data_IF_541222060265
#
_entry.id   IF_541222060265
#
_cell.length_a   1.000
_cell.length_b   1.000
_cell.length_c   1.000
_cell.angle_alpha   90.00
_cell.angle_beta   90.00
_cell.angle_gamma   90.00
#
_symmetry.space_group_name_H-M   'P 1'
#
loop_
_entity.id
_entity.type
_entity.pdbx_description
1 polymer ?
#
# COMPACT_ATOMS: atom_id res chain seq x y z
N UNK A 1 -2.17 -6.80 52.53
CA UNK A 1 -2.84 -7.08 50.89
C UNK A 1 -2.49 -5.51 50.43
N UNK A 2 -2.68 -4.26 51.44
CA UNK A 2 -1.96 -2.90 50.77
C UNK A 2 -0.69 -3.01 50.49
N UNK A 3 0.34 -3.03 51.20
CA UNK A 3 1.76 -3.00 51.26
C UNK A 3 2.48 -3.31 50.24
N UNK A 4 1.87 -3.86 48.89
CA UNK A 4 2.72 -4.32 47.54
C UNK A 4 2.18 -2.89 46.40
N UNK A 5 1.06 -2.10 46.75
CA UNK A 5 0.99 -1.20 46.11
C UNK A 5 1.49 0.24 45.72
N UNK A 6 2.23 0.19 47.25
CA UNK A 6 3.54 1.32 47.26
C UNK A 6 4.68 1.11 46.09
N UNK A 7 5.01 0.26 45.60
CA UNK A 7 6.14 -0.01 44.74
C UNK A 7 5.54 0.25 43.16
N UNK A 8 6.63 1.43 42.67
CA UNK A 8 6.41 1.49 41.44
C UNK A 8 6.69 -0.11 40.80
N UNK A 9 5.15 -0.43 40.01
CA UNK A 9 4.96 -1.79 39.05
C UNK A 9 6.23 -1.03 38.15
N UNK A 10 7.29 -1.88 37.07
CA UNK A 10 7.35 -1.59 36.09
C UNK A 10 6.54 -2.32 35.26
N UNK A 11 5.53 -1.60 34.30
CA UNK A 11 4.74 -2.20 33.56
C UNK A 11 5.44 -2.40 32.09
N UNK A 12 6.05 -3.26 31.78
CA UNK A 12 6.56 -3.55 30.35
C UNK A 12 5.61 -3.74 29.45
N UNK A 13 5.48 -2.65 28.82
CA UNK A 13 4.78 -3.09 27.90
C UNK A 13 5.24 -4.24 26.58
N UNK A 14 4.04 -5.01 26.28
CA UNK A 14 4.47 -6.05 25.34
C UNK A 14 3.94 -5.54 24.12
N UNK A 15 4.98 -5.87 23.03
CA UNK A 15 4.73 -5.70 21.49
C UNK A 15 4.19 -6.46 20.73
N UNK A 16 2.24 -6.81 21.00
CA UNK A 16 1.85 -7.77 20.27
C UNK A 16 1.10 -8.06 18.94
N UNK A 17 1.68 -8.75 17.82
CA UNK A 17 1.43 -8.29 16.74
C UNK A 17 0.61 -9.75 15.70
N UNK A 18 -1.08 -8.68 15.29
CA UNK A 18 -2.01 -9.91 14.78
C UNK A 18 -1.95 -9.65 13.48
N UNK A 19 -2.53 -10.96 12.66
CA UNK A 19 -3.02 -10.81 11.14
C UNK A 19 -4.75 -10.78 11.15
N UNK A 20 -4.95 -10.18 10.23
CA UNK A 20 -6.36 -10.39 9.16
C UNK A 20 -5.80 -11.42 8.03
N UNK A 21 -7.05 -11.29 7.64
CA UNK A 21 -7.07 -12.68 6.27
C UNK A 21 -6.85 -12.18 5.23
N UNK A 22 -6.74 -10.76 4.69
CA UNK A 22 -6.54 -9.88 3.77
C UNK A 22 -4.86 -10.06 3.07
N UNK A 23 -4.25 -10.37 4.30
CA UNK A 23 -2.58 -11.19 3.37
C UNK A 23 -1.91 -11.45 4.38
N UNK A 24 -2.19 -12.68 4.84
CA UNK A 24 -1.44 -13.49 5.71
C UNK A 24 0.43 -13.71 6.05
N UNK A 25 0.91 -13.60 4.66
CA UNK A 25 1.87 -13.56 4.06
C UNK A 25 2.72 -12.66 4.44
N UNK A 26 2.01 -11.64 4.17
CA UNK A 26 3.31 -10.10 4.74
C UNK A 26 3.07 -9.92 6.23
N UNK A 27 1.62 -10.69 6.50
CA UNK A 27 2.33 -10.14 7.95
C UNK A 27 3.00 -11.60 8.69
N UNK A 28 3.01 -12.68 8.44
CA UNK A 28 4.26 -13.32 8.69
C UNK A 28 6.01 -12.75 8.05
N UNK A 29 5.98 -12.39 7.43
CA UNK A 29 7.15 -11.64 6.73
C UNK A 29 7.36 -10.22 8.03
N UNK A 30 6.88 -9.64 7.89
CA UNK A 30 6.98 -8.61 8.78
C UNK A 30 7.28 -9.66 10.59
N UNK A 31 6.76 -10.45 10.66
CA UNK A 31 6.49 -10.84 12.25
C UNK A 31 8.05 -11.08 12.04
N UNK A 32 8.68 -12.28 11.40
CA UNK A 32 10.06 -12.67 10.77
C UNK A 32 10.89 -11.76 10.87
N UNK A 33 11.01 -10.55 10.79
CA UNK A 33 11.86 -9.40 10.62
C UNK A 33 11.94 -8.63 11.59
N UNK A 34 10.38 -8.76 12.38
CA UNK A 34 10.86 -8.62 14.07
C UNK A 34 11.05 -9.41 15.15
N UNK A 35 11.67 -10.44 14.85
CA UNK A 35 11.51 -11.52 15.61
C UNK A 35 10.79 -11.90 16.75
N UNK A 36 9.56 -11.79 15.75
CA UNK A 36 8.09 -11.92 16.86
C UNK A 36 7.66 -13.32 16.22
N UNK A 37 6.32 -13.59 17.51
CA UNK A 37 5.23 -14.58 16.28
C UNK A 37 4.35 -14.01 16.32
N UNK A 38 3.26 -14.50 15.77
CA UNK A 38 1.93 -13.70 15.07
C UNK A 38 1.38 -14.62 16.24
N UNK A 39 0.68 -13.48 17.06
CA UNK A 39 -0.45 -13.97 18.07
C UNK A 39 -1.59 -14.43 18.33
N UNK A 40 -2.30 -15.32 19.07
CA UNK A 40 -3.57 -16.23 18.55
C UNK A 40 -4.80 -15.10 18.11
N UNK A 41 -5.56 -15.39 17.22
CA UNK A 41 -6.80 -14.67 16.54
C UNK A 41 -7.31 -15.63 15.80
N UNK A 42 -8.76 -15.75 16.88
CA UNK A 42 -9.55 -16.44 16.36
C UNK A 42 -10.62 -15.75 15.26
N UNK A 43 -10.45 -16.01 14.35
CA UNK A 43 -10.94 -15.38 12.91
C UNK A 43 -12.14 -16.09 12.21
N UNK A 44 -13.75 -16.30 12.58
CA UNK A 44 -14.24 -17.00 11.41
C UNK A 44 -15.29 -16.33 11.29
N UNK A 45 -15.79 -17.02 10.17
CA UNK A 45 -17.54 -16.19 9.50
C UNK A 45 -18.85 -17.53 10.07
N UNK A 46 -19.18 -16.78 10.67
CA UNK A 46 -21.19 -17.77 11.02
C UNK A 46 -21.51 -18.19 9.74
N UNK A 47 -22.22 -19.03 9.76
CA UNK A 47 -23.19 -19.33 8.58
C UNK A 47 -23.97 -18.07 7.48
N UNK A 48 -24.06 -17.11 8.65
CA UNK A 48 -24.86 -16.10 8.14
C UNK A 48 -24.36 -15.22 7.32
N UNK A 49 -22.75 -15.21 7.11
CA UNK A 49 -22.00 -14.38 6.56
C UNK A 49 -20.90 -12.76 7.64
N UNK A 50 -21.51 -13.32 8.87
CA UNK A 50 -21.53 -12.29 10.50
C UNK A 50 -19.81 -12.82 10.50
N UNK A 51 -18.76 -11.99 10.59
CA UNK A 51 -17.42 -12.28 10.85
C UNK A 51 -17.55 -12.34 12.94
N UNK A 52 -16.78 -12.92 13.20
CA UNK A 52 -16.51 -13.55 14.89
C UNK A 52 -14.86 -13.34 14.39
N UNK A 53 -14.69 -12.21 15.87
CA UNK A 53 -13.17 -12.29 16.26
C UNK A 53 -12.86 -12.30 17.58
N UNK A 54 -11.93 -12.88 18.33
CA UNK A 54 -11.16 -13.23 19.72
C UNK A 54 -10.05 -13.39 19.66
N UNK A 55 -9.51 -12.29 20.45
CA UNK A 55 -8.06 -12.93 21.06
C UNK A 55 -7.97 -14.28 21.68
N UNK A 56 -6.94 -14.52 21.36
CA UNK A 56 -6.84 -16.21 22.26
C UNK A 56 -6.25 -15.90 23.11
N UNK A 57 -5.62 -14.65 23.64
CA UNK A 57 -4.32 -14.70 24.93
C UNK A 57 -4.96 -13.03 25.20
N UNK A 58 -4.24 -12.64 26.54
CA UNK A 58 -4.92 -11.60 26.79
C UNK A 58 -4.13 -10.26 26.45
N UNK A 59 -4.77 -9.53 25.72
CA UNK A 59 -3.74 -7.73 25.11
C UNK A 59 -4.01 -6.80 26.19
N UNK A 60 -4.33 -7.23 27.38
CA UNK A 60 -4.71 -5.77 28.22
C UNK A 60 -2.95 -5.03 28.81
N UNK A 61 -2.95 -4.22 28.57
CA UNK A 61 -1.96 -3.18 29.10
C UNK A 61 -0.96 -3.17 27.71
N UNK A 62 -0.93 -4.07 26.10
CA UNK A 62 -0.10 -4.28 25.27
C UNK A 62 -0.33 -3.23 24.62
N UNK A 63 0.73 -3.37 23.61
CA UNK A 63 1.01 -2.18 22.16
C UNK A 63 0.53 -3.26 21.03
N UNK A 64 -0.52 -3.45 20.65
CA UNK A 64 -1.05 -4.00 19.55
C UNK A 64 -1.34 -3.72 18.09
N UNK A 65 -1.03 -4.29 17.56
CA UNK A 65 -0.29 -3.85 15.83
C UNK A 65 -1.49 -5.07 15.29
N UNK A 66 -2.06 -4.69 14.26
CA UNK A 66 -3.15 -5.68 13.16
C UNK A 66 -2.92 -5.31 11.82
N UNK A 67 -2.03 -6.27 11.59
CA UNK A 67 -2.02 -6.48 9.94
C UNK A 67 -3.44 -6.42 9.26
N UNK A 68 -3.64 -5.47 8.28
CA UNK A 68 -4.68 -5.76 7.35
C UNK A 68 -4.84 -5.11 6.07
N UNK A 69 -4.71 -5.67 4.94
CA UNK A 69 -4.76 -5.37 3.24
C UNK A 69 -5.96 -5.42 3.51
N UNK A 70 -6.71 -4.21 3.04
CA UNK A 70 -8.23 -3.92 2.19
C UNK A 70 -8.24 -3.96 0.73
N UNK A 71 -8.44 -5.02 -0.08
CA UNK A 71 -8.14 -5.51 -1.08
C UNK A 71 -9.07 -6.26 -1.68
N UNK A 72 -9.05 -6.69 -3.00
CA UNK A 72 -10.00 -7.81 -3.59
C UNK A 72 -11.15 -7.61 -3.53
N UNK A 73 -12.36 -8.71 -3.86
CA UNK A 73 -13.54 -8.67 -4.03
C UNK A 73 -14.43 -8.64 -2.53
N UNK A 74 -13.32 -8.96 -1.57
CA UNK A 74 -14.04 -9.07 -0.24
C UNK A 74 -13.53 -7.83 0.56
N UNK A 75 -13.16 -6.76 0.21
CA UNK A 75 -12.89 -5.61 0.31
C UNK A 75 -14.08 -4.57 1.73
N UNK A 76 -15.32 -5.21 1.47
CA UNK A 76 -16.19 -5.10 2.80
C UNK A 76 -15.66 -5.80 3.91
N UNK A 77 -15.86 -7.23 3.99
CA UNK A 77 -15.22 -7.58 4.64
C UNK A 77 -14.38 -7.75 5.50
N UNK A 78 -13.15 -7.53 4.51
CA UNK A 78 -12.04 -7.19 5.73
C UNK A 78 -11.97 -5.75 6.28
N UNK A 79 -12.68 -4.88 6.00
CA UNK A 79 -12.91 -3.50 6.49
C UNK A 79 -14.32 -3.64 7.73
N UNK A 80 -14.87 -4.60 7.45
CA UNK A 80 -15.28 -5.22 9.26
C UNK A 80 -14.83 -5.98 10.03
N UNK A 81 -13.86 -6.60 9.79
CA UNK A 81 -13.04 -7.98 10.26
C UNK A 81 -11.94 -6.89 10.96
N UNK A 82 -11.33 -5.67 10.44
CA UNK A 82 -10.86 -4.40 10.68
C UNK A 82 -11.52 -3.75 12.27
N UNK A 83 -12.91 -3.20 11.57
CA UNK A 83 -13.19 -2.86 12.90
C UNK A 83 -13.90 -4.01 14.40
N UNK A 84 -13.93 -5.15 13.70
CA UNK A 84 -14.63 -6.20 15.03
C UNK A 84 -13.23 -6.50 15.74
N UNK A 85 -11.97 -6.36 15.03
CA UNK A 85 -10.69 -6.86 16.20
C UNK A 85 -10.28 -6.02 16.53
N UNK A 86 -10.81 -4.41 15.96
CA UNK A 86 -10.38 -3.05 16.76
C UNK A 86 -11.13 -3.18 18.10
N UNK A 87 -12.37 -2.86 17.88
CA UNK A 87 -13.42 -2.93 18.95
C UNK A 87 -13.26 -4.08 19.98
N UNK A 88 -12.97 -5.52 19.44
CA UNK A 88 -12.09 -6.62 20.29
C UNK A 88 -11.07 -6.34 21.15
N UNK A 89 -10.34 -5.33 20.89
CA UNK A 89 -8.82 -5.04 21.49
C UNK A 89 -9.29 -3.75 22.73
N UNK A 90 -10.09 -3.33 21.81
CA UNK A 90 -10.50 -1.98 23.11
C UNK A 90 -11.01 -2.72 24.28
N UNK A 91 -11.92 -3.48 24.06
CA UNK A 91 -13.03 -3.86 25.30
C UNK A 91 -12.47 -4.96 25.63
N UNK A 92 -10.53 -5.67 25.36
CA UNK A 92 -10.09 -6.73 26.15
C UNK A 92 -8.76 -5.36 26.96
N UNK A 93 -9.10 -4.10 26.69
CA UNK A 93 -7.89 -3.43 27.64
C UNK A 93 -6.73 -2.91 26.99
N UNK A 94 -6.57 -3.34 25.62
CA UNK A 94 -5.29 -3.25 25.06
C UNK A 94 -5.00 -1.47 25.29
N UNK A 95 -3.34 -1.66 25.59
CA UNK A 95 -2.88 -0.11 25.98
C UNK A 95 -3.00 1.32 24.10
N UNK A 96 -2.91 -0.06 23.58
CA UNK A 96 -3.00 0.68 22.08
C UNK A 96 -2.99 0.04 21.11
N UNK A 97 -4.18 0.38 20.22
CA UNK A 97 -4.40 -0.34 18.94
C UNK A 97 -4.05 0.41 17.50
N UNK A 98 -2.71 -0.14 17.16
CA UNK A 98 -2.06 0.39 16.05
C UNK A 98 -2.64 -0.65 14.54
N UNK A 99 -3.59 -0.27 13.79
CA UNK A 99 -4.16 -0.70 12.20
C UNK A 99 -3.09 -0.65 11.19
N UNK A 100 -2.16 -1.44 10.60
CA UNK A 100 -1.12 -1.42 9.66
C UNK A 100 -1.58 -1.84 8.41
N UNK A 101 -2.30 -0.96 7.49
CA UNK A 101 -3.16 -0.92 6.35
C UNK A 101 -2.01 -0.81 5.07
N UNK A 102 -1.31 -1.96 4.54
CA UNK A 102 -0.51 -1.87 3.52
C UNK A 102 -1.61 -1.53 2.26
N UNK A 103 -2.61 -1.52 1.54
CA UNK A 103 -3.19 -0.88 0.98
C UNK A 103 -4.61 -0.46 1.81
N UNK A 104 -4.86 0.87 1.24
CA UNK A 104 -6.38 1.57 1.77
C UNK A 104 -7.28 1.02 0.72
N UNK A 105 -8.28 0.42 1.41
CA UNK A 105 -9.40 0.38 0.57
C UNK A 105 -10.39 1.65 0.50
N UNK A 106 -10.91 1.82 -0.95
CA UNK A 106 -11.60 3.36 -0.67
C UNK A 106 -11.14 4.56 -1.24
N UNK A 107 -9.54 4.39 -1.39
CA UNK A 107 -8.86 5.63 -1.72
C UNK A 107 -9.21 6.22 -2.52
N UNK A 108 -9.39 5.63 -3.58
CA UNK A 108 -10.19 6.41 -4.80
C UNK A 108 -11.27 7.20 -4.70
N UNK A 109 -12.17 6.88 -3.42
CA UNK A 109 -13.34 8.26 -3.58
C UNK A 109 -12.78 9.28 -2.10
N UNK A 110 -12.20 9.74 -2.51
CA UNK A 110 -11.73 10.98 -1.75
C UNK A 110 -11.92 12.46 -1.69
N UNK A 111 -12.71 12.71 -2.89
CA UNK A 111 -13.62 13.66 -2.57
C UNK A 111 -14.77 13.51 -3.79
N UNK A 112 -15.64 14.48 -4.10
CA UNK A 112 -16.94 14.78 -4.53
C UNK A 112 -16.45 14.96 -5.79
N UNK A 113 -16.08 13.95 -7.01
CA UNK A 113 -16.10 14.55 -8.36
C UNK A 113 -17.54 14.64 -8.91
N UNK A 114 -18.66 14.12 -8.23
CA UNK A 114 -19.61 14.87 -8.58
C UNK A 114 -21.00 14.90 -7.67
N UNK A 115 -22.21 16.20 -8.18
CA UNK A 115 -23.06 16.11 -7.03
C UNK A 115 -23.28 14.89 -6.33
N UNK A 116 -23.85 15.17 -5.02
CA UNK A 116 -24.33 13.87 -4.10
C UNK A 116 -23.77 12.73 -4.04
N UNK A 117 -22.21 12.85 -4.18
CA UNK A 117 -21.29 11.19 -3.65
C UNK A 117 -21.20 11.20 -2.70
N UNK A 118 -20.75 10.00 -2.27
CA UNK A 118 -19.90 10.14 -0.32
C UNK A 118 -18.19 9.98 -0.61
N UNK A 119 -17.59 10.59 0.35
CA UNK A 119 -16.14 10.45 0.54
C UNK A 119 -15.80 9.25 1.30
N UNK A 120 -15.92 8.42 0.47
CA UNK A 120 -16.09 7.13 1.40
C UNK A 120 -14.27 6.83 2.08
N UNK A 121 -13.64 7.32 1.55
CA UNK A 121 -12.01 7.59 2.10
C UNK A 121 -12.47 7.90 3.43
N UNK A 122 -12.97 9.27 3.74
CA UNK A 122 -13.59 9.30 4.79
C UNK A 122 -14.28 8.85 5.91
N UNK A 123 -15.43 8.33 5.02
CA UNK A 123 -16.33 7.01 6.12
C UNK A 123 -15.33 6.42 7.18
N UNK A 124 -14.37 5.15 5.81
CA UNK A 124 -13.71 4.52 6.64
C UNK A 124 -12.51 4.90 7.67
N UNK A 125 -12.06 6.63 7.20
CA UNK A 125 -11.16 6.72 8.37
C UNK A 125 -12.17 6.89 9.95
N UNK A 126 -13.50 7.81 9.74
CA UNK A 126 -14.12 7.74 10.79
C UNK A 126 -14.60 6.63 11.68
N UNK A 127 -14.89 5.50 10.54
CA UNK A 127 -15.40 4.13 10.97
C UNK A 127 -13.87 3.43 12.02
N UNK A 128 -12.50 3.75 11.52
CA UNK A 128 -11.52 3.03 11.80
C UNK A 128 -11.42 3.63 13.66
N UNK A 129 -11.38 4.55 13.79
CA UNK A 129 -11.66 5.74 14.95
C UNK A 129 -12.63 5.41 15.85
N UNK A 130 -13.56 5.33 14.94
CA UNK A 130 -15.25 5.26 15.85
C UNK A 130 -14.57 3.58 16.85
N UNK A 131 -14.32 2.45 15.91
CA UNK A 131 -14.01 1.24 16.66
C UNK A 131 -12.78 1.41 17.66
N UNK A 132 -11.81 2.32 17.73
CA UNK A 132 -11.10 2.22 18.72
C UNK A 132 -9.63 2.06 18.09
N UNK A 133 -9.67 2.55 16.85
CA UNK A 133 -7.94 2.90 16.26
C UNK A 133 -7.29 4.00 16.80
N UNK A 134 -6.07 3.72 17.74
CA UNK A 134 -5.45 5.11 18.16
C UNK A 134 -4.68 5.34 17.50
N UNK A 135 -4.04 4.90 16.13
CA UNK A 135 -3.27 4.60 14.96
C UNK A 135 -2.61 4.04 13.83
N UNK A 136 -2.74 4.51 12.63
CA UNK A 136 -2.47 3.65 11.40
C UNK A 136 -1.20 3.96 10.73
N UNK A 137 -0.90 3.00 10.36
CA UNK A 137 0.67 2.81 9.64
C UNK A 137 0.05 2.36 7.68
N UNK A 138 0.10 3.10 7.06
CA UNK A 138 -0.37 2.89 5.66
C UNK A 138 0.46 2.92 4.96
N UNK A 139 0.85 2.19 3.32
CA UNK A 139 1.72 2.30 2.12
C UNK A 139 1.03 3.19 1.08
N UNK A 140 1.48 4.21 0.75
CA UNK A 140 0.96 5.17 -0.93
C UNK A 140 -0.50 5.09 -0.63
N UNK A 141 -0.68 6.13 0.01
CA UNK A 141 -1.98 6.45 -0.38
C UNK A 141 -2.58 7.33 -1.89
N UNK A 142 -3.48 7.24 -1.98
CA UNK A 142 -4.17 7.28 -3.53
C UNK A 142 -3.89 8.61 -3.87
N UNK A 143 -3.80 9.47 -2.13
CA UNK A 143 -4.13 10.65 -2.65
C UNK A 143 -3.27 11.03 -0.92
N UNK A 144 -2.42 12.42 -0.45
CA UNK A 144 -1.54 12.17 0.65
C UNK A 144 -2.78 13.54 1.34
N UNK A 145 -3.40 13.77 0.88
CA UNK A 145 -4.68 14.50 1.58
C UNK A 145 -5.64 13.37 2.84
N UNK A 146 -5.64 12.30 2.77
CA UNK A 146 -6.43 11.29 3.53
C UNK A 146 -5.69 10.94 4.50
N UNK A 147 -4.24 11.30 4.81
CA UNK A 147 -4.01 11.76 6.73
C UNK A 147 -4.70 12.60 7.16
N UNK A 148 -5.46 13.44 6.64
CA UNK A 148 -5.84 14.56 6.69
C UNK A 148 -7.67 14.61 7.33
N UNK A 149 -7.71 13.11 6.97
CA UNK A 149 -9.28 12.47 7.32
C UNK A 149 -8.89 11.64 8.83
N UNK A 150 -8.14 11.55 9.26
CA UNK A 150 -7.95 11.24 10.53
C UNK A 150 -7.67 12.11 11.72
N UNK A 151 -8.19 12.15 12.58
CA UNK A 151 -7.75 12.91 14.11
C UNK A 151 -6.94 12.45 14.68
N UNK A 152 -6.75 10.74 14.18
CA UNK A 152 -5.17 10.00 15.36
C UNK A 152 -3.83 10.34 14.50
N UNK A 153 -3.03 10.05 14.69
CA UNK A 153 -1.70 9.88 14.12
C UNK A 153 -1.38 8.61 12.64
N UNK A 154 -1.14 9.20 11.62
CA UNK A 154 -1.11 8.34 10.60
C UNK A 154 0.43 8.67 10.53
N UNK A 155 0.99 7.04 9.95
CA UNK A 155 2.43 6.41 9.35
C UNK A 155 1.97 6.51 8.42
N UNK A 156 2.39 7.68 6.93
CA UNK A 156 1.95 6.78 5.04
C UNK A 156 4.24 6.67 4.81
N UNK A 157 4.04 5.74 4.76
CA UNK A 157 4.65 5.09 4.04
C UNK A 157 4.92 5.60 2.48
N UNK A 158 6.08 4.95 1.72
CA UNK A 158 5.98 4.88 0.54
C UNK A 158 7.05 3.56 0.03
N UNK A 159 6.51 3.15 -0.92
CA UNK A 159 7.56 2.13 -1.99
C UNK A 159 8.29 2.64 -2.94
N UNK A 160 8.18 3.89 -3.27
CA UNK A 160 8.98 4.29 -4.48
C UNK A 160 10.26 4.34 -4.72
N UNK A 161 10.88 4.48 -3.10
CA UNK A 161 12.65 3.97 -3.28
C UNK A 161 12.92 2.39 -3.44
N UNK A 162 11.93 1.79 -2.77
CA UNK A 162 12.08 0.18 -2.85
C UNK A 162 11.82 -0.27 -4.66
N UNK A 163 10.93 0.62 -5.75
CA UNK A 163 10.89 0.58 -6.95
C UNK A 163 11.91 0.79 -7.64
N UNK A 164 12.61 2.09 -6.60
CA UNK A 164 14.32 2.25 -7.50
C UNK A 164 15.13 1.34 -7.23
N UNK A 165 15.08 0.97 -6.51
CA UNK A 165 16.57 -0.20 -5.88
C UNK A 165 16.50 -1.36 -6.88
N UNK A 166 14.47 -1.68 -6.80
CA UNK A 166 14.51 -2.85 -7.79
C UNK A 166 14.67 -2.48 -9.05
N UNK A 167 14.79 -1.19 -9.25
CA UNK A 167 15.51 -0.95 -10.93
C UNK A 167 16.78 -0.74 -11.06
N UNK A 168 17.64 -0.43 -10.04
CA UNK A 168 19.08 0.17 -10.11
C UNK A 168 19.84 -1.33 -9.82
N UNK A 169 19.24 -2.46 -9.79
CA UNK A 169 19.94 -3.74 -9.80
C UNK A 169 19.40 -4.27 -11.27
N UNK A 170 18.75 -4.16 -12.17
CA UNK A 170 18.71 -3.79 -13.41
C UNK A 170 20.16 -2.89 -14.52
N UNK A 171 20.57 -3.99 -15.23
CA UNK A 171 21.35 -2.98 -16.50
C UNK A 171 20.83 -2.10 -17.71
N UNK A 172 20.44 -1.13 -16.50
CA UNK A 172 19.56 -0.48 -17.71
C UNK A 172 20.77 1.12 -17.96
N UNK A 173 20.96 1.51 -19.22
CA UNK A 173 21.26 2.66 -19.29
C UNK A 173 20.61 3.79 -19.27
N UNK A 174 21.11 4.27 -18.16
CA UNK A 174 20.27 5.36 -17.77
C UNK A 174 20.01 6.74 -18.28
N UNK A 175 21.18 7.16 -19.33
CA UNK A 175 21.31 8.17 -20.08
C UNK A 175 20.44 8.18 -21.09
N UNK A 176 19.54 6.60 -21.85
CA UNK A 176 18.60 6.23 -22.66
C UNK A 176 17.30 6.17 -22.08
N UNK A 177 17.25 6.17 -20.52
CA UNK A 177 16.22 5.58 -19.86
C UNK A 177 15.41 6.87 -19.90
N UNK A 178 13.79 6.87 -19.22
CA UNK A 178 12.78 7.83 -18.63
C UNK A 178 11.91 7.18 -18.19
N UNK A 179 11.63 7.98 -17.24
CA UNK A 179 10.14 7.42 -16.13
C UNK A 179 9.26 8.52 -16.79
N UNK A 180 8.10 7.53 -17.15
CA UNK A 180 6.64 8.09 -17.54
C UNK A 180 5.74 8.21 -16.22
N UNK A 181 5.53 9.50 -16.49
CA UNK A 181 3.96 9.51 -15.51
C UNK A 181 2.72 9.45 -16.09
N UNK A 182 2.04 8.41 -15.80
CA UNK A 182 1.03 7.99 -16.46
C UNK A 182 -0.08 8.97 -16.36
N UNK A 183 -0.47 10.18 -15.63
CA UNK A 183 -1.17 11.39 -15.85
C UNK A 183 -0.25 12.29 -15.22
N UNK A 184 -0.96 13.99 -15.47
CA UNK A 184 -0.88 15.14 -14.75
C UNK A 184 -0.47 14.81 -13.05
N UNK A 185 -0.99 14.46 -12.24
CA UNK A 185 -1.81 13.85 -11.35
C UNK A 185 -0.08 13.22 -10.30
N UNK A 186 0.51 12.22 -11.16
CA UNK A 186 1.68 11.43 -10.60
C UNK A 186 3.08 11.93 -10.75
N UNK A 187 3.14 13.03 -12.04
CA UNK A 187 4.39 13.67 -12.17
C UNK A 187 5.23 14.32 -11.09
N UNK A 188 5.14 14.78 -9.96
CA UNK A 188 5.40 15.19 -8.70
C UNK A 188 6.60 13.34 -8.55
N UNK A 189 5.64 12.84 -8.52
CA UNK A 189 6.19 11.44 -7.85
C UNK A 189 7.25 10.51 -8.83
N UNK A 190 6.61 10.66 -10.58
CA UNK A 190 7.93 9.91 -11.72
C UNK A 190 8.07 11.15 -11.53
N UNK A 191 8.76 12.43 -11.23
CA UNK A 191 9.78 13.21 -10.97
C UNK A 191 11.21 12.45 -9.69
N UNK A 192 10.35 12.59 -8.49
CA UNK A 192 10.70 12.23 -7.51
C UNK A 192 11.99 10.61 -7.87
N UNK A 193 11.15 9.74 -8.70
CA UNK A 193 11.94 8.65 -9.04
C UNK A 193 12.96 9.16 -9.77
N UNK A 194 12.52 9.37 -11.07
CA UNK A 194 13.98 9.73 -12.02
C UNK A 194 14.95 10.27 -11.53
N UNK A 195 14.51 11.42 -10.60
CA UNK A 195 15.72 11.90 -10.00
C UNK A 195 16.63 10.66 -8.93
N UNK A 196 15.81 10.00 -8.33
CA UNK A 196 16.68 8.73 -7.65
C UNK A 196 16.74 7.99 -8.54
N UNK A 197 16.68 7.80 -9.83
CA UNK A 197 17.27 6.76 -10.63
C UNK A 197 18.80 7.34 -11.41
N UNK A 198 18.18 8.45 -11.35
CA UNK A 198 19.11 9.87 -12.37
C UNK A 198 19.11 9.68 -13.81
N UNK A 199 17.54 9.83 -13.84
CA UNK A 199 17.30 9.71 -15.32
C UNK A 199 16.10 10.70 -15.70
N UNK A 200 15.76 11.02 -17.14
CA UNK A 200 14.63 11.86 -17.68
C UNK A 200 13.69 11.47 -16.86
N UNK A 201 12.66 12.51 -16.82
CA UNK A 201 11.10 12.28 -16.64
C UNK A 201 10.59 12.88 -17.80
N UNK A 202 9.54 12.15 -18.35
CA UNK A 202 8.47 12.28 -19.61
C UNK A 202 6.84 12.19 -18.90
N UNK A 203 5.77 13.39 -19.01
CA UNK A 203 4.45 13.03 -18.78
C UNK A 203 3.54 13.00 -19.98
N UNK A 204 2.82 12.10 -19.75
CA UNK A 204 1.51 11.49 -20.34
C UNK A 204 0.38 12.82 -20.68
N UNK A 205 -0.01 13.44 -21.10
CA UNK A 205 -1.30 14.33 -21.32
C UNK A 205 -2.53 13.41 -21.86
N UNK A 206 -3.27 12.92 -20.68
CA UNK A 206 -4.32 12.20 -20.80
C UNK A 206 -6.33 13.01 -21.02
N UNK A 207 -6.49 12.61 -22.41
CA UNK A 207 -8.23 13.67 -22.44
C UNK A 207 -8.71 12.45 -22.06
N UNK A 208 -9.98 12.64 -20.66
CA UNK A 208 -10.79 11.78 -20.04
C UNK A 208 -12.53 12.16 -20.78
N UNK A 209 -12.61 11.55 -22.26
CA UNK A 209 -13.84 12.02 -22.66
C UNK A 209 -15.24 11.38 -22.06
N UNK A 210 -14.62 10.24 -21.34
CA UNK A 210 -15.56 9.18 -20.43
C UNK A 210 -15.05 8.78 -19.46
N UNK A 211 -16.04 8.36 -18.38
CA UNK A 211 -15.54 7.62 -17.20
C UNK A 211 -14.19 6.14 -17.14
N UNK A 212 -14.71 5.96 -18.02
CA UNK A 212 -13.47 4.62 -18.41
C UNK A 212 -12.73 4.49 -19.64
N UNK A 213 -12.84 5.52 -20.07
CA UNK A 213 -11.38 5.60 -21.48
C UNK A 213 -11.06 6.92 -21.74
N UNK A 214 -9.67 6.63 -20.89
CA UNK A 214 -8.51 7.88 -21.10
C UNK A 214 -7.96 7.52 -22.18
N UNK A 215 -7.72 8.02 -23.32
CA UNK A 215 -6.82 8.29 -24.70
C UNK A 215 -5.56 8.80 -23.84
N UNK A 216 -4.16 8.88 -24.26
CA UNK A 216 -2.98 9.38 -24.53
C UNK A 216 -3.22 10.34 -25.59
N UNK A 217 -2.82 11.40 -25.52
CA UNK A 217 -3.14 12.69 -26.34
C UNK A 217 -1.70 13.29 -26.84
N UNK A 218 -1.07 12.91 -25.70
CA UNK A 218 0.46 13.12 -26.11
C UNK A 218 1.56 12.87 -24.87
N UNK A 219 2.91 13.47 -25.40
CA UNK A 219 4.05 13.23 -24.46
C UNK A 219 4.38 14.61 -24.03
N UNK A 220 4.50 14.79 -22.89
CA UNK A 220 5.56 15.82 -22.46
C UNK A 220 6.90 15.88 -22.02
N UNK A 221 7.85 15.19 -22.84
CA UNK A 221 9.93 14.76 -23.05
C UNK A 221 9.62 13.95 -24.54
N UNK A 222 10.77 13.72 -24.28
CA UNK A 222 11.67 12.34 -25.20
C UNK A 222 11.48 10.95 -24.97
N UNK A 223 10.61 10.02 -25.16
CA UNK A 223 10.57 8.79 -24.94
C UNK A 223 10.95 7.76 -26.21
N UNK A 224 11.33 8.69 -27.41
CA UNK A 224 11.65 8.09 -28.72
C UNK A 224 13.08 7.25 -28.79
N UNK A 225 12.72 6.10 -28.53
CA UNK A 225 14.15 4.79 -28.28
C UNK A 225 14.31 4.64 -27.34
N UNK A 226 13.62 5.33 -26.42
CA UNK A 226 14.56 4.82 -24.35
C UNK A 226 13.91 3.87 -24.16
N UNK A 227 14.30 3.48 -23.08
CA UNK A 227 13.57 2.40 -21.75
C UNK A 227 12.75 3.62 -21.06
N UNK A 228 11.31 3.04 -21.25
CA UNK A 228 10.37 4.25 -20.17
C UNK A 228 10.33 2.79 -19.31
N UNK A 229 10.61 3.20 -17.97
CA UNK A 229 9.64 3.17 -16.90
C UNK A 229 8.20 3.97 -16.35
N UNK A 230 7.28 3.06 -16.09
CA UNK A 230 5.86 3.97 -15.78
C UNK A 230 5.86 3.74 -14.49
N UNK A 231 5.63 4.48 -14.06
CA UNK A 231 5.03 4.19 -11.91
C UNK A 231 3.75 4.99 -12.24
N UNK A 232 2.90 4.02 -11.42
CA UNK A 232 1.58 4.31 -11.05
C UNK A 232 1.51 3.89 -9.41
N UNK A 233 0.07 4.61 -8.77
CA UNK A 233 0.13 3.95 -7.51
C UNK A 233 -0.74 2.39 -7.31
N UNK A 234 -1.45 2.40 -8.03
CA UNK A 234 -2.40 1.09 -7.85
C UNK A 234 -2.71 0.82 -9.59
N UNK A 235 -2.79 -0.96 -9.71
CA UNK A 235 -2.88 -1.22 -11.17
C UNK A 235 -4.52 -1.54 -10.57
N UNK A 236 -5.50 -1.62 -10.85
CA UNK A 236 -6.78 -2.75 -10.98
C UNK A 236 -7.55 -3.23 -12.11
N UNK A 237 -8.60 -2.27 -12.93
CA UNK A 237 -8.40 -3.51 -14.19
C UNK A 237 -7.44 -3.32 -15.14
N UNK A 238 -6.31 -2.65 -14.81
CA UNK A 238 -5.20 -2.49 -16.40
C UNK A 238 -5.35 -2.11 -17.64
N UNK A 239 -7.05 -1.58 -17.93
CA UNK A 239 -7.45 -0.73 -19.14
C UNK A 239 -6.65 0.56 -19.87
N UNK A 240 -6.70 1.04 -18.58
CA UNK A 240 -6.46 2.44 -19.29
C UNK A 240 -4.49 2.06 -19.14
N UNK A 241 -4.00 1.68 -18.04
CA UNK A 241 -2.84 1.35 -18.16
C UNK A 241 -2.32 0.64 -19.65
N UNK A 242 -2.29 -0.20 -19.99
CA UNK A 242 -2.56 -0.95 -21.44
C UNK A 242 -2.73 -0.32 -22.69
N UNK A 243 -3.74 0.82 -22.80
CA UNK A 243 -3.84 1.66 -23.71
C UNK A 243 -2.80 2.64 -23.82
N UNK A 244 -2.08 3.12 -22.33
CA UNK A 244 -1.24 4.00 -22.23
C UNK A 244 -0.13 3.36 -22.97
N UNK A 245 -0.13 1.99 -22.82
CA UNK A 245 1.18 1.04 -23.36
C UNK A 245 1.79 1.04 -24.59
N UNK A 246 0.45 0.95 -25.21
CA UNK A 246 0.14 0.80 -26.52
C UNK A 246 0.39 2.02 -27.23
N UNK A 247 -0.18 3.04 -26.29
CA UNK A 247 0.32 4.09 -27.23
C UNK A 247 1.80 4.70 -27.56
N UNK A 248 2.14 4.21 -26.34
CA UNK A 248 3.29 4.79 -25.86
C UNK A 248 4.54 4.23 -26.80
N UNK A 249 4.54 2.84 -27.36
CA UNK A 249 4.72 1.79 -28.03
C UNK A 249 4.92 2.34 -29.63
N UNK A 250 3.33 2.99 -30.13
CA UNK A 250 3.09 3.56 -31.30
C UNK A 250 4.09 5.33 -31.56
N UNK A 251 3.82 6.06 -30.51
CA UNK A 251 4.73 6.80 -30.48
C UNK A 251 6.24 6.62 -30.34
N UNK A 252 7.06 5.41 -30.71
CA UNK A 252 8.20 4.80 -30.68
C UNK A 252 8.94 4.81 -29.63
N UNK A 253 8.35 4.46 -28.07
CA UNK A 253 8.77 4.19 -27.30
C UNK A 253 9.74 2.58 -27.18
N UNK A 254 10.60 2.72 -26.51
CA UNK A 254 11.91 1.43 -26.75
C UNK A 254 11.01 0.51 -25.57
N UNK A 255 11.68 -0.24 -24.98
CA UNK A 255 11.11 -1.45 -24.06
C UNK A 255 10.76 -0.83 -22.86
N UNK A 256 9.46 -1.48 -22.53
CA UNK A 256 8.47 -0.54 -21.08
C UNK A 256 8.08 -1.67 -19.97
N UNK A 257 8.88 -0.66 -18.97
CA UNK A 257 8.43 -1.23 -17.66
C UNK A 257 7.67 -0.72 -16.60
N UNK A 258 6.96 -1.11 -15.63
CA UNK A 258 5.45 -0.77 -14.82
C UNK A 258 6.38 -1.16 -13.71
N UNK A 259 6.44 -0.07 -12.53
CA UNK A 259 6.05 -0.33 -11.46
C UNK A 259 5.07 0.35 -10.63
N UNK A 260 4.16 -0.17 -9.92
CA UNK A 260 2.82 0.30 -8.83
C UNK A 260 2.71 -0.41 -7.52
N UNK A 261 2.58 -0.07 -6.59
CA UNK A 261 2.74 -0.06 -5.52
C UNK A 261 1.81 -1.34 -5.16
N UNK A 262 0.01 -0.75 -5.51
CA UNK A 262 -0.31 -2.00 -5.18
C UNK A 262 -0.89 -2.50 -6.23
N UNK A 263 -0.73 -3.62 -6.55
CA UNK A 263 -1.63 -4.61 -7.63
C UNK A 263 -2.47 -4.80 -7.15
N UNK A 264 -4.29 -4.61 -7.25
CA UNK A 264 -5.07 -5.05 -7.40
C UNK A 264 -5.69 -5.86 -8.06
N UNK A 265 -5.38 -5.90 -9.41
CA UNK A 265 -5.62 -6.21 -10.80
C UNK A 265 -6.77 -7.41 -10.56
N UNK A 266 -8.10 -6.43 -10.85
CA UNK A 266 -9.73 -7.34 -10.97
C UNK A 266 -9.71 -7.55 -12.30
N UNK A 267 -10.29 -8.33 -12.29
CA UNK A 267 -11.20 -8.82 -13.48
C UNK A 267 -10.06 -8.99 -14.82
N UNK A 268 -9.82 -8.68 -15.92
CA UNK A 268 -8.59 -9.29 -16.77
C UNK A 268 -7.29 -8.72 -16.47
N UNK A 269 -7.31 -7.60 -15.68
CA UNK A 269 -5.99 -7.49 -15.39
C UNK A 269 -4.98 -7.96 -15.64
N UNK A 270 -4.74 -9.28 -15.55
CA UNK A 270 -3.34 -9.88 -14.94
C UNK A 270 -3.04 -10.89 -16.86
N UNK A 271 -4.60 -10.96 -17.72
CA UNK A 271 -4.66 -11.41 -18.62
C UNK A 271 -3.83 -10.34 -19.59
N UNK A 272 -4.28 -9.04 -19.48
CA UNK A 272 -3.88 -7.70 -20.08
C UNK A 272 -2.72 -7.23 -19.77
N UNK A 273 -2.01 -7.60 -18.68
CA UNK A 273 -1.00 -7.16 -18.41
C UNK A 273 0.22 -8.34 -18.90
N UNK A 274 -0.24 -9.78 -18.85
CA UNK A 274 0.80 -10.83 -20.01
C UNK A 274 0.82 -10.50 -21.06
N UNK A 275 -0.54 -10.53 -21.69
CA UNK A 275 -0.45 -9.78 -23.29
C UNK A 275 0.18 -8.57 -23.75
N UNK A 276 0.07 -7.59 -22.65
CA UNK A 276 0.94 -5.79 -23.03
C UNK A 276 2.35 -6.33 -23.86
N UNK A 277 2.56 -5.15 -24.39
CA UNK A 277 4.12 -5.22 -25.51
C UNK A 277 4.28 -4.11 -24.10
N UNK A 278 5.05 -5.02 -22.89
CA UNK A 278 6.29 -4.71 -21.96
C UNK A 278 6.99 -5.55 -21.61
N UNK A 279 8.37 -5.54 -20.74
CA UNK A 279 9.16 -6.37 -20.41
C UNK A 279 8.98 -6.61 -19.07
N UNK A 280 8.25 -6.14 -18.33
CA UNK A 280 7.79 -6.22 -16.53
C UNK A 280 7.31 -5.53 -16.13
N UNK A 281 6.11 -6.04 -15.43
CA UNK A 281 5.44 -4.97 -14.20
C UNK A 281 5.39 -5.28 -12.89
N UNK A 282 6.69 -5.02 -12.12
CA UNK A 282 6.37 -5.15 -10.59
C UNK A 282 5.76 -3.94 -9.82
N UNK A 283 5.70 -5.06 -8.75
CA UNK A 283 3.79 -4.53 -7.90
C UNK A 283 4.62 -4.64 -6.27
N UNK A 284 4.27 -4.17 -5.59
CA UNK A 284 4.61 -4.85 -4.31
C UNK A 284 3.75 -5.80 -3.39
N UNK A 285 4.21 -6.24 -3.09
CA UNK A 285 3.43 -7.87 -1.71
C UNK A 285 2.41 -7.01 -0.73
N UNK A 286 2.17 -5.81 -0.88
CA UNK A 286 1.03 -5.18 -0.40
C UNK A 286 -0.28 -6.16 -0.31
N UNK A 287 -0.69 -6.12 -1.93
CA UNK A 287 -2.09 -6.90 -2.03
C UNK A 287 -1.28 -8.56 -2.57
N UNK A 288 -2.02 -9.56 -2.10
CA UNK A 288 -1.39 -10.83 -2.64
C UNK A 288 -1.80 -11.16 -4.27
N UNK A 289 -0.63 -11.58 -5.10
CA UNK A 289 -0.77 -11.72 -6.64
C UNK A 289 -0.29 -12.86 -6.74
N UNK A 290 -1.32 -14.20 -7.08
CA UNK A 290 -0.65 -15.47 -7.25
C UNK A 290 0.41 -15.62 -8.63
N UNK A 291 -0.13 -15.05 -9.31
CA UNK A 291 0.33 -15.56 -10.26
C UNK A 291 2.13 -13.92 -10.63
N UNK A 292 2.48 -13.56 -9.30
CA UNK A 292 3.87 -13.14 -9.28
C UNK A 292 4.29 -13.33 -9.20
N UNK A 293 5.82 -13.59 -9.87
CA UNK A 293 7.09 -14.00 -9.79
C UNK A 293 7.16 -15.88 -10.30
N UNK A 294 6.12 -16.19 -10.75
CA UNK A 294 6.15 -17.42 -11.09
C UNK A 294 6.83 -17.46 -12.95
N UNK A 295 7.33 -18.64 -13.15
CA UNK A 295 7.82 -18.92 -14.39
C UNK A 295 7.35 -18.58 -15.55
N UNK A 296 7.53 -17.51 -16.07
CA UNK A 296 7.43 -16.83 -17.89
C UNK A 296 6.18 -15.57 -17.70
N UNK A 297 5.99 -15.41 -16.03
CA UNK A 297 4.78 -14.32 -15.55
C UNK A 297 5.54 -12.82 -15.72
N UNK A 298 5.32 -11.96 -16.40
CA UNK A 298 5.89 -10.86 -16.88
C UNK A 298 5.33 -10.30 -15.42
N UNK A 299 5.03 -10.49 -14.63
CA UNK A 299 4.44 -9.54 -12.83
C UNK A 299 5.19 -10.23 -12.23
N UNK A 300 6.10 -9.29 -11.44
CA UNK A 300 7.24 -9.43 -10.06
C UNK A 300 6.33 -8.86 -9.17
N UNK A 301 7.37 -9.65 -7.94
CA UNK A 301 6.64 -8.69 -6.53
C UNK A 301 8.06 -7.89 -5.75
N UNK A 302 8.07 -7.23 -4.92
CA UNK A 302 8.98 -6.75 -4.13
C UNK A 302 8.34 -6.37 -2.95
N UNK A 303 8.66 -7.22 -1.76
CA UNK A 303 8.21 -6.91 -0.49
C UNK A 303 8.40 -5.71 0.09
N UNK A 304 6.83 -5.25 0.87
CA UNK A 304 6.73 -4.14 1.50
C UNK A 304 7.28 -4.10 3.09
N UNK A 305 7.29 -6.01 3.65
CA UNK A 305 7.75 -6.45 4.71
C UNK A 305 8.64 -5.48 5.49
N UNK A 306 9.93 -5.44 4.93
CA UNK A 306 10.61 -4.43 5.93
C UNK A 306 10.54 -3.03 6.28
N UNK A 307 9.88 -2.33 5.15
CA UNK A 307 9.89 -0.86 5.25
C UNK A 307 8.17 -1.32 6.75
N UNK A 308 7.46 -1.94 6.51
CA UNK A 308 6.28 -2.18 7.53
C UNK A 308 6.88 -2.60 8.86
N UNK A 309 8.11 -3.50 8.93
CA UNK A 309 8.45 -4.07 9.84
C UNK A 309 9.02 -2.95 10.90
N UNK A 310 9.61 -1.95 9.78
CA UNK A 310 10.63 -0.73 10.57
C UNK A 310 10.20 0.11 10.83
N UNK A 311 8.69 0.68 10.17
CA UNK A 311 7.59 1.45 10.88
C UNK A 311 7.00 0.96 12.28
N UNK A 312 6.42 -0.42 12.63
CA UNK A 312 6.05 -1.07 13.20
C UNK A 312 6.99 -0.82 14.67
N UNK A 313 8.28 -1.13 14.73
CA UNK A 313 9.32 -1.03 15.24
C UNK A 313 9.54 0.63 16.05
N UNK A 314 9.63 1.33 15.14
CA UNK A 314 9.77 2.41 15.31
C UNK A 314 8.75 3.39 16.01
N UNK A 315 7.38 3.02 15.89
CA UNK A 315 6.43 3.62 16.64
C UNK A 315 6.54 2.93 17.88
N UNK A 316 6.74 1.57 17.88
CA UNK A 316 6.73 0.91 19.25
C UNK A 316 7.96 1.63 19.74
N UNK A 317 9.35 1.86 19.39
CA UNK A 317 10.13 2.37 20.60
C UNK A 317 10.40 3.79 20.47
N UNK A 318 9.01 4.67 19.74
CA UNK A 318 8.86 5.59 19.81
C UNK A 318 10.23 7.01 19.30
N UNK A 319 10.89 6.34 17.89
CA UNK A 319 11.74 6.45 17.36
C UNK A 319 11.29 7.38 15.71
N UNK A 320 11.39 7.92 15.56
CA UNK A 320 11.44 9.20 14.23
C UNK A 320 11.64 8.06 12.73
N UNK A 321 10.07 7.87 12.62
CA UNK A 321 10.11 7.37 11.41
C UNK A 321 10.60 7.60 9.75
N UNK A 322 10.98 9.15 10.01
CA UNK A 322 11.40 9.74 9.21
C UNK A 322 12.53 9.55 8.31
N UNK A 323 13.70 8.47 8.81
CA UNK A 323 14.90 8.44 9.19
C UNK A 323 14.89 7.07 8.52
N UNK A 324 13.79 5.74 8.25
CA UNK A 324 13.62 4.41 8.12
C UNK A 324 13.49 4.97 6.63
N UNK A 325 12.53 5.50 5.97
CA UNK A 325 12.68 5.48 4.37
C UNK A 325 13.79 6.80 3.81
N UNK A 326 14.40 6.02 3.04
CA UNK A 326 15.67 5.51 2.00
C UNK A 326 15.62 7.10 0.75
N UNK A 327 14.72 7.83 1.39
CA UNK A 327 15.34 10.07 0.99
C UNK A 327 15.46 10.59 1.80
N UNK A 328 16.67 11.27 2.16
CA UNK A 328 16.78 12.46 2.94
C UNK A 328 15.63 13.61 2.91
N UNK A 329 15.23 13.43 4.16
CA UNK A 329 13.65 13.73 4.57
C UNK A 329 13.81 15.45 4.38
N UNK A 330 15.14 16.15 4.17
CA UNK A 330 14.99 17.18 4.02
C UNK A 330 15.35 17.11 2.55
N UNK A 331 14.24 17.69 1.70
CA UNK A 331 14.06 18.32 0.73
C UNK A 331 12.58 18.09 -0.16
#
# INVERSE_FOLDING_TARGET
>A
MYENLCKPLNVEKEIKLFSGTGNPELSKRVAKILHLELQGLHLEKFANGETYARFVESVRGDEVFFIQTLAGPNVNDLLMETLIVADAATRASADNFTVVIPHYGYARQDRKAAPREPITARLVANLLEAAGVDRVITLDLHSNQIQGFFDIPVTHLTALYLFGDYFKEKDFDWENTVVVSPDMGRAKVAKKLSDYLGCEVAIAHKSRPKHNAAEVMGIIGNIKGKTCIINDDMIDTAGTLVGSINKLKEMGAGDIYISATHGIFSGQAVERIESAPIVECVVSDAIPCAVANQPGSKIKTVSVAQELADAIYAVYVNTPVSGVFGGNSEM
#
